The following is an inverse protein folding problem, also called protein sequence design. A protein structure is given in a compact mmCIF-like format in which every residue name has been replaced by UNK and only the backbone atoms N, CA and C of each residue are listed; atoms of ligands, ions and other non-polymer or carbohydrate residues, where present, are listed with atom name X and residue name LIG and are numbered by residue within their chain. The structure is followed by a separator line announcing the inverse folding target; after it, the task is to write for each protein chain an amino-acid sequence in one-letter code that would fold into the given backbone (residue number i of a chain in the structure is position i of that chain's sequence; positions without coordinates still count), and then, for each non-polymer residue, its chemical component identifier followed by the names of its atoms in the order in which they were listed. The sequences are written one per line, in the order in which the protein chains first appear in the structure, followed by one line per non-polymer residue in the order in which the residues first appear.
data_IF_277685336929
#
_entry.id   IF_277685336929
#
_cell.length_a   1.000
_cell.length_b   1.000
_cell.length_c   1.000
_cell.angle_alpha   90.00
_cell.angle_beta   90.00
_cell.angle_gamma   90.00
#
_symmetry.space_group_name_H-M   'P 1'
#
loop_
_entity.id
_entity.type
_entity.pdbx_description
1 polymer ?
#
# COMPACT_ATOMS: atom_id res chain seq x y z
N UNK A 1 15.64 0.83 -1.67
CA UNK A 1 14.59 0.74 -2.99
C UNK A 1 13.67 0.07 -2.75
N UNK A 2 12.61 -0.04 -2.74
CA UNK A 2 11.32 -0.08 -2.32
C UNK A 2 10.55 -0.94 -3.47
N UNK A 3 10.12 -2.73 -3.13
CA UNK A 3 9.24 -3.68 -4.28
C UNK A 3 8.31 -3.49 -3.79
N UNK A 4 7.24 -3.31 -4.57
CA UNK A 4 6.09 -3.57 -4.67
C UNK A 4 5.24 -4.81 -5.21
N UNK A 5 4.47 -5.53 -4.37
CA UNK A 5 3.78 -6.99 -4.94
C UNK A 5 2.17 -6.20 -4.85
N UNK A 6 1.13 -6.01 -5.24
CA UNK A 6 -0.35 -5.49 -4.96
C UNK A 6 -1.02 -6.85 -4.43
N UNK A 7 -1.10 -7.85 -4.43
CA UNK A 7 -1.65 -9.29 -4.56
C UNK A 7 -1.01 -9.43 -2.87
N UNK A 8 -0.06 -9.31 -2.14
CA UNK A 8 0.28 -9.34 -0.93
C UNK A 8 0.47 -8.21 0.25
N UNK A 9 -0.22 -6.79 -0.96
CA UNK A 9 -1.11 -5.73 -0.52
C UNK A 9 -1.92 -5.70 0.37
N UNK A 10 -2.54 -6.37 -1.11
CA UNK A 10 -4.28 -6.44 -0.69
C UNK A 10 -4.39 -7.65 0.25
N UNK A 11 -3.72 -8.96 0.19
CA UNK A 11 -4.09 -10.17 1.55
C UNK A 11 -3.11 -8.83 2.74
N UNK A 12 -2.91 -8.52 3.00
CA UNK A 12 -2.33 -7.99 3.90
C UNK A 12 -3.34 -6.97 4.55
N UNK A 13 -3.31 -6.29 3.68
CA UNK A 13 -5.06 -5.16 3.95
C UNK A 13 -6.14 -6.14 4.48
N UNK A 14 -6.92 -7.22 4.27
CA UNK A 14 -7.72 -8.31 4.44
C UNK A 14 -7.26 -8.92 5.30
N UNK A 15 -5.88 -9.13 5.74
CA UNK A 15 -5.72 -9.82 6.86
C UNK A 15 -5.43 -8.86 8.58
N UNK A 16 -5.22 -7.37 8.18
CA UNK A 16 -5.39 -6.23 8.66
C UNK A 16 -6.72 -5.69 9.35
N UNK A 17 -7.35 -6.14 8.48
CA UNK A 17 -9.30 -5.66 8.82
C UNK A 17 -9.98 -6.98 9.83
N UNK A 18 -9.44 -8.32 9.55
CA UNK A 18 -9.99 -9.54 10.40
C UNK A 18 -9.14 -9.30 12.07
N UNK A 19 -8.06 -8.58 12.33
CA UNK A 19 -7.25 -8.48 13.19
C UNK A 19 -7.96 -7.37 14.00
N UNK A 20 -7.88 -6.18 13.37
CA UNK A 20 -8.79 -5.21 13.34
C UNK A 20 -10.02 -5.77 14.13
N UNK A 21 -10.65 -6.46 13.56
CA UNK A 21 -12.40 -6.77 13.87
C UNK A 21 -12.46 -7.04 15.40
N UNK A 22 -11.39 -8.40 15.64
CA UNK A 22 -11.48 -8.74 16.86
C UNK A 22 -10.38 -8.01 18.14
N UNK A 23 -9.91 -7.05 17.58
CA UNK A 23 -9.26 -5.69 18.77
C UNK A 23 -10.74 -5.06 18.73
N UNK A 24 -11.03 -4.76 17.55
CA UNK A 24 -12.17 -3.32 17.92
C UNK A 24 -13.61 -4.08 19.07
N UNK A 25 -13.55 -5.62 18.85
CA UNK A 25 -14.61 -6.39 19.50
C UNK A 25 -13.85 -6.18 21.10
N UNK A 26 -12.96 -6.41 21.44
CA UNK A 26 -12.52 -6.58 22.79
C UNK A 26 -12.29 -4.92 23.61
N UNK A 27 -11.92 -3.99 22.77
CA UNK A 27 -11.52 -2.94 23.37
C UNK A 27 -12.98 -2.47 23.38
N UNK A 28 -14.27 -2.61 22.60
CA UNK A 28 -15.20 -1.98 23.09
C UNK A 28 -15.61 -3.15 24.24
N UNK A 29 -15.71 -4.21 24.55
CA UNK A 29 -16.62 -5.01 25.88
C UNK A 29 -15.70 -4.45 26.90
N UNK A 30 -14.11 -3.72 26.63
CA UNK A 30 -13.36 -2.98 28.22
C UNK A 30 -14.36 -1.72 28.49
N UNK A 31 -14.57 -1.31 27.53
CA UNK A 31 -15.03 0.62 27.43
C UNK A 31 -16.50 0.19 27.74
N UNK A 32 -17.26 -0.96 27.54
CA UNK A 32 -19.06 -1.38 28.23
C UNK A 32 -18.80 -1.45 29.80
N UNK A 33 -17.94 -2.27 30.28
CA UNK A 33 -17.30 -2.90 31.06
C UNK A 33 -17.19 -2.20 31.84
N UNK A 34 -16.35 -0.75 31.39
CA UNK A 34 -15.59 0.15 32.59
C UNK A 34 -17.00 1.25 32.47
N UNK A 35 -17.98 1.55 31.65
CA UNK A 35 -19.49 2.51 31.50
C UNK A 35 -19.77 1.59 32.26
N UNK A 36 -20.24 0.64 33.02
CA UNK A 36 -21.08 -0.12 33.48
C UNK A 36 -20.44 0.07 35.02
N UNK A 37 -19.53 -0.05 35.36
CA UNK A 37 -18.67 0.33 36.84
C UNK A 37 -18.88 1.74 37.28
N UNK A 38 -19.01 2.64 36.07
CA UNK A 38 -19.08 4.21 36.64
C UNK A 38 -20.26 4.25 36.82
N UNK A 39 -21.41 3.64 35.81
CA UNK A 39 -22.71 4.33 36.08
C UNK A 39 -23.50 3.36 37.35
N UNK A 40 -22.24 2.31 37.91
CA UNK A 40 -23.60 1.66 38.61
C UNK A 40 -23.62 2.23 40.12
N UNK A 41 -24.90 2.60 40.35
CA UNK A 41 -24.94 3.22 41.48
C UNK A 41 -25.08 2.68 42.85
N UNK A 42 -25.34 1.06 43.02
CA UNK A 42 -25.10 0.08 43.86
C UNK A 42 -23.75 0.44 45.01
N UNK A 43 -22.24 0.79 44.67
CA UNK A 43 -21.61 0.94 45.51
C UNK A 43 -21.54 2.60 45.49
N UNK A 44 -20.64 2.67 46.87
CA UNK A 44 -20.65 4.44 47.39
C UNK A 44 -19.68 4.03 48.13
N UNK A 45 -19.14 5.58 48.36
CA UNK A 45 -18.30 6.08 49.50
C UNK A 45 -16.89 6.83 48.64
N UNK A 46 -16.15 7.20 49.24
CA UNK A 46 -15.45 8.30 48.52
C UNK A 46 -14.17 7.70 47.71
N UNK A 47 -13.81 6.62 48.18
CA UNK A 47 -12.85 5.75 47.32
C UNK A 47 -13.74 5.43 46.17
N UNK A 48 -14.55 4.61 46.21
CA UNK A 48 -15.78 3.98 45.27
C UNK A 48 -16.13 5.49 43.90
N UNK A 49 -16.02 6.64 44.44
CA UNK A 49 -16.07 7.89 43.93
C UNK A 49 -14.57 8.32 43.13
N UNK A 50 -13.50 7.78 43.52
CA UNK A 50 -12.34 8.81 42.92
C UNK A 50 -12.04 7.18 41.76
N UNK A 51 -12.42 5.88 41.99
CA UNK A 51 -12.34 5.17 41.20
C UNK A 51 -13.40 4.91 40.20
N UNK A 52 -14.14 5.52 39.99
CA UNK A 52 -15.17 5.75 39.40
C UNK A 52 -14.77 6.92 38.29
N UNK A 53 -14.36 8.08 38.62
CA UNK A 53 -13.48 9.41 38.20
C UNK A 53 -12.33 8.92 37.29
N UNK A 54 -11.56 8.21 38.23
CA UNK A 54 -10.50 7.26 37.01
C UNK A 54 -10.82 6.44 35.82
N UNK A 55 -11.69 5.66 36.00
CA UNK A 55 -12.32 4.60 35.01
C UNK A 55 -13.16 5.84 33.89
N UNK A 56 -13.99 6.74 34.19
CA UNK A 56 -14.17 7.37 33.53
C UNK A 56 -13.62 8.15 32.58
N UNK A 57 -12.48 8.70 33.10
CA UNK A 57 -11.70 9.64 32.21
C UNK A 57 -11.12 9.23 31.50
N UNK A 58 -10.43 7.91 32.15
CA UNK A 58 -8.97 7.44 31.44
C UNK A 58 -9.44 6.26 30.36
N UNK A 59 -9.89 5.36 31.12
CA UNK A 59 -10.78 4.35 30.22
C UNK A 59 -11.45 4.84 28.81
N UNK A 60 -12.37 5.59 28.96
CA UNK A 60 -13.19 6.37 27.77
C UNK A 60 -11.95 6.61 26.65
N UNK A 61 -10.96 7.66 27.51
CA UNK A 61 -10.24 8.36 26.19
C UNK A 61 -8.99 7.34 25.40
N UNK A 62 -8.86 6.36 26.08
CA UNK A 62 -7.68 4.88 25.89
C UNK A 62 -8.47 4.00 24.53
N UNK A 63 -9.71 3.96 24.99
CA UNK A 63 -10.25 2.93 24.09
C UNK A 63 -10.85 3.18 22.88
N UNK A 64 -11.34 4.72 23.09
CA UNK A 64 -11.24 5.45 21.77
C UNK A 64 -10.28 5.88 20.85
N UNK A 65 -9.25 6.18 21.61
CA UNK A 65 -7.86 6.30 20.27
C UNK A 65 -7.61 4.97 19.84
N UNK A 66 -7.58 3.90 20.99
CA UNK A 66 -7.49 2.60 20.35
C UNK A 66 -8.44 2.46 19.11
N UNK A 67 -9.83 2.70 19.02
CA UNK A 67 -10.27 2.02 17.89
C UNK A 67 -10.37 2.99 16.66
N UNK A 68 -9.68 4.48 17.15
CA UNK A 68 -9.45 5.57 16.38
C UNK A 68 -8.50 4.93 15.39
N UNK A 69 -7.18 4.44 16.10
CA UNK A 69 -5.98 4.25 15.63
C UNK A 69 -6.43 2.57 14.59
N UNK A 70 -6.93 2.05 14.79
CA UNK A 70 -7.02 0.31 13.96
C UNK A 70 -7.98 1.25 12.58
N UNK A 71 -9.09 2.19 13.03
CA UNK A 71 -10.00 2.50 12.04
C UNK A 71 -8.94 3.12 10.70
N UNK A 72 -8.52 4.23 11.32
CA UNK A 72 -7.34 4.90 10.73
C UNK A 72 -6.28 4.06 9.76
N UNK A 73 -5.79 3.18 10.82
CA UNK A 73 -4.65 2.22 10.12
C UNK A 73 -5.69 1.28 8.64
N UNK A 74 -6.81 0.75 8.86
CA UNK A 74 -7.38 0.27 8.03
C UNK A 74 -7.54 0.92 6.26
N UNK A 75 -8.13 2.09 6.87
CA UNK A 75 -8.16 3.05 6.01
C UNK A 75 -7.18 3.69 4.93
N UNK A 76 -6.03 4.28 5.94
CA UNK A 76 -5.08 4.49 5.53
C UNK A 76 -4.21 3.61 4.21
N UNK A 77 -3.83 2.59 4.84
CA UNK A 77 -3.75 1.41 4.01
C UNK A 77 -4.88 0.95 2.39
N UNK A 78 -5.98 0.79 2.98
CA UNK A 78 -6.34 0.93 1.79
C UNK A 78 -6.62 2.39 0.37
N UNK A 79 -6.27 3.13 1.08
CA UNK A 79 -6.51 4.60 0.24
C UNK A 79 -4.96 4.68 -0.14
N UNK A 80 -4.00 4.31 0.22
CA UNK A 80 -2.75 4.26 -0.48
C UNK A 80 -2.89 2.60 -1.80
N UNK A 81 -3.49 1.82 -1.42
CA UNK A 81 -3.42 0.85 -2.72
C UNK A 81 -4.56 1.04 -3.61
N UNK A 82 -5.20 2.11 -3.42
CA UNK A 82 -6.46 2.80 -4.65
C UNK A 82 -5.83 3.50 -4.99
N UNK A 83 -5.12 4.18 -4.42
CA UNK A 83 -4.26 5.99 -4.97
C UNK A 83 -3.34 5.05 -6.15
N UNK A 84 -2.63 3.79 -5.62
CA UNK A 84 -1.42 3.00 -6.61
C UNK A 84 -1.98 2.47 -7.70
N UNK A 85 -3.56 2.05 -7.39
CA UNK A 85 -3.93 1.54 -8.45
C UNK A 85 -4.28 2.71 -9.52
N UNK A 86 -4.91 3.92 -9.08
CA UNK A 86 -5.56 4.74 -10.07
C UNK A 86 -3.97 5.70 -11.12
N UNK A 87 -3.05 5.80 -9.77
CA UNK A 87 -1.79 6.49 -10.77
C UNK A 87 -0.68 5.81 -11.17
N UNK A 88 -0.55 4.28 -10.55
CA UNK A 88 0.58 3.34 -11.57
C UNK A 88 -0.27 2.41 -12.33
N UNK A 89 -0.47 1.44 -11.98
CA UNK A 89 -1.08 0.49 -12.54
C UNK A 89 -2.44 -0.36 -11.84
N UNK A 90 -3.92 -0.64 -12.56
CA UNK A 90 -4.89 -1.19 -11.65
C UNK A 90 -4.86 -2.22 -11.75
N UNK A 91 -3.86 -3.02 -12.00
CA UNK A 91 -3.69 -4.57 -12.47
C UNK A 91 -3.99 -5.23 -10.87
N UNK A 92 -4.56 -5.72 -10.19
CA UNK A 92 -4.24 -6.68 -8.92
C UNK A 92 -3.20 -7.56 -8.58
N UNK A 93 -2.36 -7.48 -10.17
CA UNK A 93 -1.56 -8.51 -9.63
C UNK A 93 -0.11 -7.83 -10.16
N UNK A 94 -0.04 -6.31 -10.06
CA UNK A 94 0.82 -5.59 -10.12
C UNK A 94 2.25 -5.82 -9.53
N UNK A 95 3.04 -6.00 -9.58
CA UNK A 95 4.65 -6.40 -9.36
C UNK A 95 5.56 -4.96 -9.91
N UNK A 96 6.10 -4.32 -8.93
CA UNK A 96 6.39 -3.47 -9.03
C UNK A 96 8.06 -3.40 -8.79
N UNK A 97 9.77 -3.44 -9.23
CA UNK A 97 10.63 -3.45 -8.67
C UNK A 97 11.21 -2.47 -9.27
N UNK A 98 11.86 -1.35 -8.21
CA UNK A 98 12.31 0.04 -9.02
C UNK A 98 13.73 0.24 -8.95
N UNK A 99 14.22 -1.05 -8.73
CA UNK A 99 15.96 -1.24 -8.83
C UNK A 99 15.87 -1.74 -10.15
N UNK A 100 15.36 -1.87 -10.98
CA UNK A 100 15.21 -2.55 -12.00
C UNK A 100 15.13 -1.52 -13.49
N UNK A 101 14.92 -0.29 -13.25
CA UNK A 101 14.71 1.23 -13.99
C UNK A 101 15.16 0.66 -15.07
N UNK A 102 16.77 1.30 -15.04
CA UNK A 102 18.07 1.02 -15.83
C UNK A 102 18.27 0.36 -16.63
N UNK A 103 17.86 -0.85 -16.31
CA UNK A 103 18.17 -2.20 -17.03
C UNK A 103 16.84 -2.13 -17.79
N UNK A 104 15.60 -1.71 -17.43
CA UNK A 104 14.49 -1.99 -18.43
C UNK A 104 14.19 -0.77 -19.74
N UNK A 105 15.16 0.01 -19.21
CA UNK A 105 15.56 1.31 -19.93
C UNK A 105 16.68 1.16 -21.01
N UNK A 106 17.73 0.48 -20.80
CA UNK A 106 18.61 -0.15 -21.34
C UNK A 106 18.06 -1.21 -22.79
N UNK A 107 17.29 -2.12 -21.56
CA UNK A 107 16.43 -3.11 -22.96
C UNK A 107 15.47 -2.36 -23.53
N UNK A 108 15.04 -1.20 -23.50
CA UNK A 108 13.97 -0.54 -24.54
C UNK A 108 15.00 0.17 -25.60
N UNK A 109 16.12 0.40 -25.23
CA UNK A 109 16.89 0.97 -26.12
C UNK A 109 17.71 0.07 -27.12
N UNK A 110 17.67 -1.04 -26.57
CA UNK A 110 18.17 -2.09 -27.35
C UNK A 110 17.27 -2.80 -28.22
N UNK A 111 15.94 -3.17 -27.71
CA UNK A 111 14.99 -3.27 -28.66
C UNK A 111 14.47 -2.80 -29.54
N UNK A 112 14.91 -1.38 -29.30
CA UNK A 112 14.24 -0.07 -30.47
C UNK A 112 15.21 -0.29 -31.49
N UNK A 113 16.75 -0.37 -31.25
CA UNK A 113 18.10 -0.73 -31.89
C UNK A 113 17.55 -1.77 -32.68
N UNK A 114 17.18 -2.87 -32.15
CA UNK A 114 17.18 -4.34 -33.08
C UNK A 114 15.79 -4.00 -33.99
N UNK A 115 15.02 -3.44 -33.87
CA UNK A 115 13.66 -3.21 -34.15
C UNK A 115 14.14 -2.64 -35.73
N UNK A 116 14.57 -1.41 -35.29
CA UNK A 116 15.08 -0.64 -36.59
C UNK A 116 16.04 -1.71 -37.77
N UNK A 117 17.06 -2.28 -36.75
CA UNK A 117 18.11 -2.86 -37.64
C UNK A 117 17.45 -4.09 -38.54
N UNK A 118 15.96 -4.26 -37.87
CA UNK A 118 15.07 -5.75 -38.85
C UNK A 118 14.28 -5.10 -39.60
N UNK A 119 14.13 -3.88 -39.83
CA UNK A 119 12.89 -3.18 -40.59
C UNK A 119 14.02 -2.54 -42.12
N UNK A 120 15.06 -2.15 -41.43
CA UNK A 120 16.08 -2.20 -42.92
C UNK A 120 16.44 -3.22 -43.78
N UNK A 121 16.70 -4.34 -42.96
CA UNK A 121 16.60 -6.18 -43.77
C UNK A 121 15.66 -6.31 -44.23
N UNK A 122 14.17 -5.93 -43.50
CA UNK A 122 13.15 -6.14 -44.46
C UNK A 122 12.87 -5.42 -45.60
N UNK A 123 13.23 -4.00 -45.87
CA UNK A 123 13.34 -2.99 -46.72
C UNK A 123 14.43 -3.08 -47.78
N UNK A 124 15.59 -3.60 -47.39
CA UNK A 124 16.66 -3.17 -48.34
C UNK A 124 16.66 -4.50 -49.55
N UNK A 125 16.75 -3.68 -50.78
CA UNK A 125 16.93 -3.91 -52.34
C UNK A 125 17.14 -5.19 -52.56
N UNK A 126 18.17 -5.94 -51.79
CA UNK A 126 19.25 -7.50 -52.13
C UNK A 126 18.35 -8.30 -51.02
N UNK A 127 16.99 -7.84 -50.08
CA UNK A 127 16.63 -8.90 -49.63
C UNK A 127 16.06 -9.78 -50.63
N UNK A 128 16.53 -11.27 -49.76
CA UNK A 128 16.45 -12.56 -50.37
C UNK A 128 14.35 -13.05 -50.29
N UNK A 129 13.93 -13.11 -51.52
CA UNK A 129 12.56 -13.42 -51.04
C UNK A 129 12.10 -14.32 -50.38
N UNK A 130 12.46 -15.24 -49.64
CA UNK A 130 12.30 -15.88 -48.48
C UNK A 130 12.82 -15.97 -47.09
N UNK A 131 13.93 -14.74 -47.49
CA UNK A 131 14.55 -13.84 -46.12
C UNK A 131 13.49 -13.07 -46.23
N UNK A 132 12.28 -12.66 -46.78
CA UNK A 132 11.64 -11.12 -46.57
C UNK A 132 10.42 -11.67 -45.30
N UNK A 133 9.60 -13.36 -45.76
CA UNK A 133 8.86 -13.31 -44.73
C UNK A 133 9.63 -13.58 -42.94
N UNK A 134 10.78 -13.80 -43.23
CA UNK A 134 11.44 -14.22 -41.49
C UNK A 134 11.22 -13.10 -40.87
N UNK A 135 12.26 -11.53 -41.86
CA UNK A 135 12.54 -10.57 -41.34
C UNK A 135 11.04 -10.03 -40.75
N UNK A 136 9.78 -10.00 -41.60
CA UNK A 136 8.80 -9.69 -41.17
C UNK A 136 8.25 -9.75 -39.79
N UNK A 137 8.46 -11.55 -40.13
CA UNK A 137 7.99 -12.10 -38.48
C UNK A 137 8.85 -11.53 -37.14
N UNK A 138 10.01 -11.78 -37.64
CA UNK A 138 11.31 -11.15 -36.45
C UNK A 138 11.17 -9.73 -36.16
N UNK A 139 10.52 -8.52 -37.04
CA UNK A 139 10.10 -7.24 -36.50
C UNK A 139 9.09 -7.43 -35.89
N UNK A 140 7.46 -8.03 -36.08
CA UNK A 140 6.55 -7.87 -35.38
C UNK A 140 6.83 -8.62 -34.20
N UNK A 141 7.55 -9.37 -34.14
CA UNK A 141 7.94 -9.73 -32.37
C UNK A 141 8.96 -9.05 -32.01
N UNK A 142 10.04 -8.19 -32.65
CA UNK A 142 10.62 -7.30 -31.65
C UNK A 142 9.86 -5.74 -31.46
N UNK A 143 9.00 -5.67 -32.28
CA UNK A 143 8.23 -4.29 -31.77
C UNK A 143 7.08 -4.69 -30.33
N UNK A 144 6.58 -5.85 -31.02
CA UNK A 144 5.48 -6.42 -29.66
C UNK A 144 6.55 -6.76 -28.42
N UNK A 145 8.02 -7.08 -28.38
CA UNK A 145 8.47 -7.16 -27.09
C UNK A 145 9.06 -5.58 -26.48
N UNK A 146 9.23 -4.45 -27.87
CA UNK A 146 9.53 -3.36 -27.20
C UNK A 146 8.28 -2.59 -26.64
N UNK A 147 7.26 -2.80 -26.96
CA UNK A 147 5.73 -1.72 -26.46
C UNK A 147 5.92 -2.76 -24.76
N UNK A 148 6.15 -3.86 -24.89
CA UNK A 148 6.19 -4.29 -23.27
C UNK A 148 6.98 -4.04 -22.77
N UNK A 149 8.12 -3.57 -22.96
CA UNK A 149 9.41 -2.68 -22.48
C UNK A 149 8.96 -1.70 -22.15
N UNK A 150 8.72 -0.82 -22.81
CA UNK A 150 7.99 0.55 -22.90
C UNK A 150 6.85 1.22 -21.62
N UNK A 151 5.94 -0.22 -21.88
CA UNK A 151 4.61 -0.04 -20.85
C UNK A 151 5.39 -0.48 -19.78
N UNK A 152 6.31 -1.36 -19.32
CA UNK A 152 7.20 -1.51 -17.82
C UNK A 152 7.91 -0.50 -17.30
N UNK A 153 8.32 0.25 -18.34
CA UNK A 153 9.34 1.92 -18.49
C UNK A 153 8.06 2.70 -17.81
N UNK A 154 7.12 2.54 -17.94
CA UNK A 154 6.30 3.76 -17.50
C UNK A 154 5.43 3.42 -16.41
N UNK A 155 5.43 1.87 -15.97
CA UNK A 155 4.81 1.73 -15.13
C UNK A 155 5.71 1.97 -14.10
N UNK A 156 7.19 1.85 -14.07
CA UNK A 156 8.59 2.06 -12.77
C UNK A 156 8.44 3.38 -13.07
N UNK A 157 8.60 4.54 -13.70
CA UNK A 157 8.49 5.47 -13.85
C UNK A 157 7.33 6.31 -12.50
N UNK A 158 6.16 6.01 -13.08
CA UNK A 158 4.95 6.69 -12.32
C UNK A 158 4.52 5.50 -11.09
N UNK A 159 5.91 4.51 -10.50
CA UNK A 159 5.50 3.89 -9.53
C UNK A 159 6.84 4.65 -8.59
N UNK A 160 8.44 5.28 -8.86
CA UNK A 160 8.58 6.42 -8.39
C UNK A 160 8.36 7.71 -8.08
N UNK A 161 7.43 7.96 -8.80
CA UNK A 161 7.05 9.66 -8.98
C UNK A 161 5.53 9.56 -7.52
N UNK A 162 5.34 8.24 -7.39
CA UNK A 162 3.96 7.67 -6.47
C UNK A 162 4.96 7.62 -5.47
N UNK A 163 5.88 7.16 -5.05
CA UNK A 163 6.12 6.88 -4.01
C UNK A 163 7.03 7.97 -3.68
N UNK A 164 7.36 9.26 -4.30
CA UNK A 164 8.12 10.20 -3.69
C UNK A 164 6.50 11.33 -3.67
N UNK A 165 5.30 11.09 -4.07
CA UNK A 165 4.56 11.97 -3.38
C UNK A 165 3.99 11.22 -2.02
N UNK A 166 4.13 10.17 -2.02
CA UNK A 166 3.46 9.08 -0.64
C UNK A 166 4.27 8.91 0.57
N UNK A 167 5.35 10.14 0.56
CA UNK A 167 6.47 9.66 0.89
C UNK A 167 5.86 9.81 2.66
N UNK A 168 5.20 10.68 3.06
CA UNK A 168 4.59 11.34 4.63
C UNK A 168 2.91 10.56 4.36
N UNK A 169 2.82 9.47 3.89
CA UNK A 169 1.48 9.04 3.35
C UNK A 169 0.77 8.51 4.93
N UNK A 170 1.73 7.61 5.71
CA UNK A 170 1.11 7.14 6.96
C UNK A 170 1.38 8.05 8.03
N UNK A 171 2.18 9.27 7.87
CA UNK A 171 2.79 9.86 9.01
C UNK A 171 1.60 10.19 10.45
N UNK A 172 0.05 10.40 9.77
CA UNK A 172 -1.14 10.92 10.65
C UNK A 172 -1.37 9.69 11.30
N UNK A 173 -0.91 8.24 10.91
CA UNK A 173 -1.23 7.25 11.90
C UNK A 173 -0.50 6.80 12.99
N UNK A 174 1.52 7.40 12.58
CA UNK A 174 2.33 7.32 13.53
C UNK A 174 2.24 8.32 14.48
N UNK A 175 1.48 9.32 13.74
CA UNK A 175 1.45 10.81 15.40
C UNK A 175 0.37 9.93 16.47
N UNK A 176 -0.92 9.22 15.61
CA UNK A 176 -2.08 8.51 16.39
C UNK A 176 -2.20 7.26 17.64
N UNK A 177 -0.92 6.85 16.77
CA UNK A 177 0.31 5.77 17.47
C UNK A 177 0.83 5.77 18.25
N UNK A 178 1.22 7.14 18.31
CA UNK A 178 2.37 7.95 19.11
C UNK A 178 1.68 8.09 20.66
N UNK A 179 -0.03 9.61 19.94
CA UNK A 179 -0.45 9.84 21.26
C UNK A 179 -1.12 9.20 21.98
N UNK A 180 -1.55 7.73 21.49
CA UNK A 180 -2.21 6.45 22.03
C UNK A 180 -1.08 5.90 23.44
N UNK A 181 -0.13 5.86 22.72
CA UNK A 181 1.27 5.29 23.95
C UNK A 181 1.67 6.35 24.84
N UNK A 182 1.64 7.43 24.51
CA UNK A 182 2.43 8.36 25.96
C UNK A 182 0.56 8.74 26.79
N UNK A 183 -0.63 8.77 26.05
CA UNK A 183 -1.86 8.26 26.84
C UNK A 183 -1.50 7.36 27.89
N UNK A 184 -1.45 6.46 27.48
CA UNK A 184 -1.06 5.22 27.93
C UNK A 184 0.15 5.37 29.30
N UNK A 185 1.08 5.41 28.41
CA UNK A 185 2.06 5.86 29.68
C UNK A 185 1.69 7.18 30.92
N UNK A 186 1.43 7.85 30.69
CA UNK A 186 1.00 9.22 31.55
C UNK A 186 -0.37 8.22 32.71
N UNK A 187 -0.81 7.22 32.41
CA UNK A 187 -1.91 6.57 33.22
C UNK A 187 -0.99 5.48 34.08
N UNK A 188 0.50 5.46 34.12
CA UNK A 188 0.96 4.01 34.59
C UNK A 188 1.75 5.35 36.10
N UNK A 189 1.71 6.27 35.28
CA UNK A 189 2.95 7.41 36.46
C UNK A 189 1.61 7.41 37.67
#
# INVERSE_FOLDING_TARGET
MSRIDMAELNDFLHGLRTSNTEVKEMVRKIKEAAMDYTQNHSLKGAAVSTSKSYFSSTYTSITQSILEALDESEERLAQYIREFGAQVDSSPSCKVDAQVLQEVMDKVSQLQRKEETLQEQLTAPNTRPDMQEVYAVKTKSAHTQLLKAIEKENILEKYIAFEQSHGQFFSALDELIRATGQAVQELLE
#
